data_IF_751600382075
#
_entry.id   IF_751600382075
#
_cell.length_a   1.000
_cell.length_b   1.000
_cell.length_c   1.000
_cell.angle_alpha   90.00
_cell.angle_beta   90.00
_cell.angle_gamma   90.00
#
_symmetry.space_group_name_H-M   'P 1'
#
loop_
_entity.id
_entity.type
_entity.pdbx_description
1 polymer ?
#
# COMPACT_ATOMS: atom_id res chain seq x y z
N UNK A 1 21.87 9.47 48.01
CA UNK A 1 22.00 10.43 46.70
C UNK A 1 22.81 9.13 45.69
N UNK A 2 24.13 8.45 45.95
CA UNK A 2 24.71 7.83 44.92
C UNK A 2 23.49 6.78 44.20
N UNK A 3 23.19 5.70 45.52
CA UNK A 3 22.12 4.60 44.90
C UNK A 3 21.16 5.09 43.64
N UNK A 4 20.41 5.87 43.92
CA UNK A 4 19.46 6.18 42.77
C UNK A 4 20.44 6.91 41.70
N UNK A 5 21.06 7.26 41.64
CA UNK A 5 21.91 7.83 40.01
C UNK A 5 22.11 6.11 39.57
N UNK A 6 22.84 5.29 40.17
CA UNK A 6 23.14 3.84 39.48
C UNK A 6 22.20 3.40 38.83
N UNK A 7 20.75 3.13 39.95
CA UNK A 7 19.88 2.75 39.22
C UNK A 7 18.82 3.68 38.33
N UNK A 8 19.09 4.79 37.97
CA UNK A 8 18.53 5.23 36.96
C UNK A 8 19.08 5.07 35.39
N UNK A 9 19.96 4.51 35.04
CA UNK A 9 20.16 4.55 33.54
C UNK A 9 19.45 2.61 33.22
N UNK A 10 19.10 1.59 34.37
CA UNK A 10 18.90 0.65 34.44
C UNK A 10 17.25 0.68 33.57
N UNK A 11 16.84 1.43 34.68
CA UNK A 11 14.79 1.42 34.49
C UNK A 11 15.54 2.87 33.17
N UNK A 12 15.73 3.42 32.73
CA UNK A 12 16.40 4.81 31.46
C UNK A 12 16.29 3.16 30.05
N UNK A 13 17.22 2.18 30.43
CA UNK A 13 17.19 1.26 29.02
C UNK A 13 16.20 0.32 28.92
N UNK A 14 15.12 0.02 30.04
CA UNK A 14 14.20 -1.12 30.20
C UNK A 14 13.03 -0.16 29.65
N UNK A 15 12.69 0.98 29.20
CA UNK A 15 12.31 2.04 28.49
C UNK A 15 12.46 1.96 27.35
N UNK A 16 13.60 2.08 27.08
CA UNK A 16 14.14 2.07 25.43
C UNK A 16 13.83 0.73 24.73
N UNK A 17 14.29 -0.39 25.39
CA UNK A 17 13.75 -1.44 24.95
C UNK A 17 12.16 -1.78 24.68
N UNK A 18 11.27 -1.46 25.84
CA UNK A 18 10.32 -1.43 25.26
C UNK A 18 9.51 -0.45 24.14
N UNK A 19 10.10 0.65 24.22
CA UNK A 19 9.90 1.52 22.58
C UNK A 19 10.13 0.59 21.62
N UNK A 20 11.47 0.32 21.49
CA UNK A 20 12.13 -0.25 20.67
C UNK A 20 11.12 -1.71 20.04
N UNK A 21 10.26 -2.26 20.76
CA UNK A 21 9.60 -3.55 20.63
C UNK A 21 8.59 -3.05 20.05
N UNK A 22 7.55 -2.18 20.57
CA UNK A 22 6.65 -1.19 20.63
C UNK A 22 6.69 -0.94 18.60
N UNK A 23 8.29 0.06 18.92
CA UNK A 23 8.41 0.20 16.86
C UNK A 23 8.48 -0.98 15.85
N UNK A 24 8.93 -2.04 16.91
CA UNK A 24 9.02 -2.78 15.71
C UNK A 24 7.78 -4.00 15.57
N UNK A 25 6.86 -3.74 16.34
CA UNK A 25 6.03 -4.64 16.28
C UNK A 25 4.97 -3.85 15.17
N UNK A 26 4.67 -2.47 15.17
CA UNK A 26 4.17 -1.71 14.66
C UNK A 26 4.74 -2.13 13.21
N UNK A 27 5.38 -1.59 12.42
CA UNK A 27 6.29 -1.81 11.13
C UNK A 27 5.68 -3.68 10.71
N UNK A 28 6.07 -4.03 11.45
CA UNK A 28 5.37 -5.68 11.46
C UNK A 28 4.20 -5.63 10.76
N UNK A 29 3.57 -5.37 11.50
CA UNK A 29 1.58 -5.56 11.52
C UNK A 29 1.49 -4.62 10.06
N UNK A 30 2.17 -3.45 9.86
CA UNK A 30 2.17 -2.83 8.99
C UNK A 30 2.27 -3.02 7.61
N UNK A 31 3.23 -3.75 7.57
CA UNK A 31 4.48 -4.89 6.23
C UNK A 31 3.29 -5.59 6.13
N UNK A 32 2.71 -6.31 6.71
CA UNK A 32 2.21 -7.76 6.40
C UNK A 32 0.48 -7.24 6.24
N UNK A 33 0.11 -6.36 6.78
CA UNK A 33 -1.14 -5.91 6.19
C UNK A 33 -0.94 -5.51 4.93
N UNK A 34 -0.23 -4.70 4.57
CA UNK A 34 0.21 -3.64 3.50
C UNK A 34 0.61 -4.90 2.10
N UNK A 35 1.29 -5.69 2.73
CA UNK A 35 1.95 -6.44 1.71
C UNK A 35 0.43 -7.49 0.81
N UNK A 36 -0.49 -7.90 2.22
CA UNK A 36 -1.54 -8.54 2.05
C UNK A 36 -2.47 -7.70 1.29
N UNK A 37 -3.25 -7.15 1.54
CA UNK A 37 -3.87 -5.72 1.20
C UNK A 37 -3.50 -5.56 -0.14
N UNK A 38 -2.14 -4.72 -0.99
CA UNK A 38 -1.79 -4.74 -1.72
C UNK A 38 -2.08 -5.57 -3.15
N UNK A 39 -1.30 -7.10 -2.40
CA UNK A 39 -1.66 -7.95 -3.40
C UNK A 39 -3.02 -8.41 -3.57
N UNK A 40 -3.70 -7.98 -2.91
CA UNK A 40 -5.19 -7.91 -3.73
C UNK A 40 -5.69 -7.48 -4.24
N UNK A 41 -5.38 -6.15 -3.96
CA UNK A 41 -5.70 -5.12 -5.02
C UNK A 41 -5.25 -5.08 -6.17
N UNK A 42 -4.15 -5.07 -6.57
CA UNK A 42 -2.66 -5.35 -7.53
C UNK A 42 -3.72 -6.81 -8.59
N UNK A 43 -4.06 -8.25 -7.93
CA UNK A 43 -4.47 -9.02 -8.80
C UNK A 43 -6.14 -8.71 -8.72
N UNK A 44 -7.07 -7.87 -8.49
CA UNK A 44 -8.32 -7.63 -8.79
C UNK A 44 -7.69 -6.47 -9.94
N UNK A 45 -6.67 -5.80 -9.80
CA UNK A 45 -6.96 -4.96 -10.58
C UNK A 45 -6.37 -5.26 -11.80
N UNK A 46 -5.09 -6.25 -11.96
CA UNK A 46 -4.52 -7.21 -13.23
C UNK A 46 -5.29 -8.20 -13.84
N UNK A 47 -6.28 -8.55 -13.37
CA UNK A 47 -7.26 -9.07 -14.19
C UNK A 47 -8.33 -8.00 -14.80
N UNK A 48 -8.32 -7.09 -14.28
CA UNK A 48 -9.42 -6.01 -14.92
C UNK A 48 -8.95 -5.43 -15.80
N UNK A 49 -7.51 -5.30 -15.59
CA UNK A 49 -7.01 -4.55 -16.88
C UNK A 49 -6.73 -5.57 -18.10
N UNK A 50 -6.48 -6.74 -17.79
CA UNK A 50 -6.54 -7.74 -18.66
C UNK A 50 -7.46 -8.19 -19.84
N UNK A 51 -8.84 -8.25 -18.82
CA UNK A 51 -9.74 -8.32 -19.81
C UNK A 51 -10.10 -7.07 -20.54
N UNK A 52 -9.81 -5.53 -19.97
CA UNK A 52 -10.43 -4.23 -20.96
C UNK A 52 -9.17 -4.38 -21.82
N UNK A 53 -7.97 -4.77 -22.15
CA UNK A 53 -7.28 -4.54 -22.92
C UNK A 53 -7.43 -5.84 -24.28
N UNK A 54 -7.81 -7.32 -23.60
CA UNK A 54 -8.59 -8.12 -24.35
C UNK A 54 -9.79 -7.31 -25.21
N UNK A 55 -10.90 -7.23 -24.47
CA UNK A 55 -11.66 -6.26 -25.01
C UNK A 55 -11.50 -5.16 -26.46
N UNK A 56 -10.53 -4.27 -25.95
CA UNK A 56 -10.28 -3.71 -27.03
C UNK A 56 -9.33 -3.82 -28.02
N UNK A 57 -8.57 -4.94 -27.78
CA UNK A 57 -7.68 -5.61 -28.84
C UNK A 57 -8.53 -6.19 -30.21
N UNK A 58 -9.50 -6.58 -29.31
CA UNK A 58 -10.41 -7.68 -29.81
C UNK A 58 -11.13 -6.88 -31.44
N UNK A 59 -11.73 -5.37 -30.33
CA UNK A 59 -12.52 -4.39 -30.79
C UNK A 59 -11.92 -3.77 -32.23
N UNK A 60 -10.68 -3.52 -31.85
CA UNK A 60 -9.70 -2.87 -32.82
C UNK A 60 -9.49 -3.73 -34.10
N UNK A 61 -9.31 -5.08 -33.70
CA UNK A 61 -8.80 -6.32 -34.56
C UNK A 61 -10.57 -6.39 -35.69
N UNK A 62 -11.51 -6.50 -35.46
CA UNK A 62 -13.04 -6.41 -35.75
C UNK A 62 -13.44 -4.63 -36.54
N UNK A 63 -13.19 -3.75 -36.19
CA UNK A 63 -13.43 -2.59 -36.79
C UNK A 63 -12.59 -1.25 -36.03
N UNK A 64 -10.77 -1.30 -37.48
CA UNK A 64 -9.64 -0.89 -37.24
C UNK A 64 -10.12 0.51 -37.13
N UNK A 65 -10.94 1.12 -37.94
CA UNK A 65 -11.38 2.50 -37.72
C UNK A 65 -11.67 3.16 -36.52
N UNK A 66 -11.97 2.37 -35.74
CA UNK A 66 -12.30 2.43 -34.60
C UNK A 66 -11.09 2.99 -33.17
N UNK A 67 -10.20 2.32 -33.82
CA UNK A 67 -9.29 2.29 -32.72
C UNK A 67 -8.14 3.09 -31.74
N UNK A 68 -8.58 4.82 -32.81
CA UNK A 68 -8.33 5.54 -31.52
C UNK A 68 -9.20 5.89 -30.41
N UNK A 69 -10.44 5.39 -30.82
CA UNK A 69 -11.31 6.01 -29.96
C UNK A 69 -11.79 5.04 -28.54
N UNK A 70 -11.23 3.86 -29.27
CA UNK A 70 -11.23 2.11 -28.80
C UNK A 70 -10.33 2.92 -27.52
N UNK A 71 -9.02 2.87 -27.53
CA UNK A 71 -7.73 3.16 -26.74
C UNK A 71 -8.09 4.32 -25.72
N UNK A 72 -8.91 5.54 -26.19
CA UNK A 72 -9.34 6.59 -25.08
C UNK A 72 -10.14 5.86 -24.20
N UNK A 73 -11.03 5.26 -24.84
CA UNK A 73 -12.37 4.70 -23.81
C UNK A 73 -11.40 3.21 -22.92
N UNK A 74 -10.59 2.77 -23.40
CA UNK A 74 -9.97 1.47 -22.77
C UNK A 74 -8.73 2.54 -21.56
N UNK A 75 -7.93 3.01 -22.08
CA UNK A 75 -6.97 4.25 -21.30
C UNK A 75 -7.79 5.10 -20.14
N UNK A 76 -8.96 5.20 -20.69
CA UNK A 76 -9.70 5.85 -19.38
C UNK A 76 -10.46 4.84 -18.18
N UNK A 77 -10.94 3.78 -18.64
CA UNK A 77 -11.06 2.44 -17.83
C UNK A 77 -10.02 1.80 -17.07
N UNK A 78 -8.45 1.98 -17.88
CA UNK A 78 -7.61 1.17 -16.74
C UNK A 78 -7.31 2.21 -15.69
N UNK A 79 -7.27 3.93 -15.84
CA UNK A 79 -7.10 4.83 -15.00
C UNK A 79 -7.90 4.35 -13.76
N UNK A 80 -9.02 4.02 -14.11
CA UNK A 80 -10.14 4.00 -12.81
C UNK A 80 -9.96 2.75 -12.19
N UNK A 81 -9.46 1.71 -12.78
CA UNK A 81 -8.92 0.21 -12.01
C UNK A 81 -7.52 0.60 -11.05
N UNK A 82 -7.41 0.52 -11.93
CA UNK A 82 -5.69 1.15 -11.38
C UNK A 82 -5.89 2.04 -10.29
N UNK A 83 -6.82 2.71 -10.31
CA UNK A 83 -6.84 3.80 -9.03
C UNK A 83 -7.32 2.87 -7.24
N UNK A 84 -8.03 1.54 -7.33
CA UNK A 84 -7.98 0.85 -6.74
C UNK A 84 -6.93 0.55 -5.92
N UNK A 85 -5.80 -0.04 -6.66
CA UNK A 85 -4.31 -0.54 -6.32
C UNK A 85 -3.66 0.94 -5.53
N UNK A 86 -4.15 2.28 -6.56
CA UNK A 86 -2.95 3.05 -5.56
C UNK A 86 -3.81 3.35 -4.66
N UNK A 87 -5.06 3.44 -4.23
CA UNK A 87 -6.08 3.77 -2.92
C UNK A 87 -5.09 2.99 -1.48
N UNK A 88 -5.37 1.53 -1.92
CA UNK A 88 -4.73 1.02 -0.92
C UNK A 88 -2.85 0.80 -0.72
N UNK A 89 -2.41 1.39 -1.79
CA UNK A 89 -0.76 1.72 -1.61
C UNK A 89 -1.02 2.87 -1.06
N UNK A 90 -1.99 4.04 -1.05
CA UNK A 90 -1.64 5.67 -0.43
C UNK A 90 -2.03 5.24 0.94
N UNK A 91 -3.06 4.08 1.35
CA UNK A 91 -3.46 4.08 2.70
C UNK A 91 -2.18 3.53 3.93
N UNK A 92 -1.26 2.51 2.65
CA UNK A 92 0.30 1.78 3.45
C UNK A 92 0.69 2.93 3.22
N UNK A 93 1.13 3.88 2.89
CA UNK A 93 2.25 5.09 2.73
C UNK A 93 2.04 5.92 3.91
N UNK A 94 0.35 6.48 4.24
CA UNK A 94 0.13 7.15 5.17
C UNK A 94 0.27 6.29 6.31
N UNK A 95 0.03 5.16 6.57
CA UNK A 95 0.35 4.59 7.81
C UNK A 95 2.03 4.56 7.84
N UNK A 96 2.27 4.27 7.50
CA UNK A 96 4.61 3.99 7.03
C UNK A 96 4.60 5.15 7.41
N UNK A 97 4.71 6.58 6.71
CA UNK A 97 5.04 7.92 6.92
C UNK A 97 4.56 9.49 7.61
N UNK A 98 3.12 9.18 7.58
CA UNK A 98 2.22 10.08 8.29
C UNK A 98 1.13 9.47 8.64
N UNK A 99 1.43 8.33 9.99
CA UNK A 99 0.69 7.65 11.07
C UNK A 99 -0.22 8.77 11.59
N UNK A 100 -1.42 8.50 11.62
CA UNK A 100 -2.19 9.40 12.58
C UNK A 100 -2.58 8.76 13.79
N UNK A 101 -2.10 7.51 14.49
CA UNK A 101 -2.02 6.90 15.81
C UNK A 101 -1.04 7.41 16.69
N UNK A 102 -0.03 8.40 15.92
CA UNK A 102 1.11 9.13 16.92
C UNK A 102 1.92 7.71 17.70
N UNK A 103 1.91 6.42 17.03
CA UNK A 103 2.67 5.26 18.04
C UNK A 103 3.77 5.30 17.77
N UNK A 104 4.96 6.20 17.81
CA UNK A 104 5.99 6.65 17.62
C UNK A 104 6.47 7.66 18.98
#
# INVERSE_FOLDING_TARGET
>A
MVVLFLIAPAFAQEVKDAAHLSMFNHYMYVALAGALGLGFAALGCGIGQGLAIQGTATGIARNPGAGGRLLTVMMIGLAMIESLTIYMLVVVLIILYANPFHVI
#
